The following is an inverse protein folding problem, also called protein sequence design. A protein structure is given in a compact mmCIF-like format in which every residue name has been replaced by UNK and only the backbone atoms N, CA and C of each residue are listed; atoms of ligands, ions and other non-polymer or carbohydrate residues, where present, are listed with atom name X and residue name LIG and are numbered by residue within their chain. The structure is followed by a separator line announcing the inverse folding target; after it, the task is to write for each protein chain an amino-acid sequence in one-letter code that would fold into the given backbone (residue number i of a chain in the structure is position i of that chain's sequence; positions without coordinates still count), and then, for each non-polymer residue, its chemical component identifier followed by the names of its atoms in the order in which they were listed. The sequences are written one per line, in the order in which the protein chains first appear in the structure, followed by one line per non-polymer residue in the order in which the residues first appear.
data_IF_815747546862
#
_entry.id   IF_815747546862
#
_cell.length_a   1.000
_cell.length_b   1.000
_cell.length_c   1.000
_cell.angle_alpha   90.00
_cell.angle_beta   90.00
_cell.angle_gamma   90.00
#
_symmetry.space_group_name_H-M   'P 1'
#
loop_
_entity.id
_entity.type
_entity.pdbx_description
1 polymer ?
#
# COMPACT_ATOMS: atom_id res chain seq x y z
N UNK A 1 0.02 -0.03 13.27
CA UNK A 1 0.39 -1.36 12.64
C UNK A 1 2.03 -1.45 12.28
N UNK A 2 2.80 -0.55 11.86
CA UNK A 2 3.96 -0.57 11.77
C UNK A 2 5.01 -1.27 12.69
N UNK A 3 4.83 -0.59 13.48
CA UNK A 3 5.36 -1.42 15.43
C UNK A 3 5.12 -2.44 15.05
N UNK A 4 4.33 -3.16 14.79
CA UNK A 4 3.19 -4.69 14.91
C UNK A 4 4.41 -5.49 13.76
N UNK A 5 4.06 -4.54 12.55
CA UNK A 5 4.63 -5.47 11.68
C UNK A 5 5.62 -4.38 10.73
N UNK A 6 6.39 -3.91 10.22
CA UNK A 6 6.78 -3.12 9.74
C UNK A 6 7.91 -3.62 7.99
N UNK A 7 7.27 -4.60 8.05
CA UNK A 7 6.99 -5.31 6.26
C UNK A 7 6.46 -4.68 5.53
N UNK A 8 6.18 -4.53 4.20
CA UNK A 8 5.82 -4.89 3.29
C UNK A 8 4.86 -5.93 2.55
N UNK A 9 3.47 -6.03 2.98
CA UNK A 9 3.13 -6.99 2.86
C UNK A 9 3.03 -7.56 1.16
N UNK A 10 3.37 -6.88 0.35
CA UNK A 10 3.60 -7.72 -0.92
C UNK A 10 5.36 -7.93 -1.28
N UNK A 11 6.33 -7.65 -1.01
CA UNK A 11 7.27 -8.19 -1.45
C UNK A 11 8.27 -8.63 0.23
N UNK A 12 7.58 -8.38 1.12
CA UNK A 12 8.40 -8.60 2.23
C UNK A 12 9.78 -7.97 2.99
N UNK A 13 9.87 -6.29 2.25
CA UNK A 13 11.06 -5.43 2.41
C UNK A 13 10.69 -5.11 3.58
N UNK A 14 11.83 -4.82 4.66
CA UNK A 14 11.74 -3.72 5.61
C UNK A 14 11.12 -2.33 5.06
N UNK A 15 10.38 -1.74 5.55
CA UNK A 15 10.06 -0.08 5.30
C UNK A 15 10.20 0.79 6.42
N UNK A 16 10.89 2.04 5.87
CA UNK A 16 11.73 3.20 6.67
C UNK A 16 10.53 3.54 7.01
N UNK A 17 10.96 4.02 8.69
CA UNK A 17 9.61 4.70 8.98
C UNK A 17 10.64 6.51 9.29
N UNK A 18 9.52 7.36 9.40
CA UNK A 18 8.28 7.72 8.99
C UNK A 18 7.93 7.52 7.72
N UNK A 19 9.03 7.29 6.70
CA UNK A 19 8.92 7.44 5.40
C UNK A 19 9.16 6.63 4.60
N UNK A 20 8.28 6.32 3.65
CA UNK A 20 9.32 4.49 3.14
C UNK A 20 8.04 3.61 3.11
N UNK A 21 6.52 4.09 3.77
CA UNK A 21 5.56 3.24 3.39
C UNK A 21 4.13 3.58 3.55
N UNK A 22 2.93 3.29 2.89
CA UNK A 22 2.31 4.27 3.22
C UNK A 22 1.31 3.08 3.80
N UNK A 23 0.00 3.33 4.34
CA UNK A 23 -0.77 2.14 5.06
C UNK A 23 -2.52 2.44 3.76
N UNK A 24 -2.64 0.86 3.38
CA UNK A 24 -3.19 0.98 2.00
C UNK A 24 -4.23 -0.14 2.16
N UNK A 25 -5.49 0.12 1.99
CA UNK A 25 -7.24 -0.76 2.30
C UNK A 25 -6.48 -2.34 1.34
N UNK A 26 -6.13 -3.16 1.65
CA UNK A 26 -6.21 -4.69 1.06
C UNK A 26 -7.43 -4.77 0.39
N UNK A 27 -8.67 -4.36 0.58
CA UNK A 27 -9.66 -4.03 -0.24
C UNK A 27 -9.84 -2.68 -0.63
N UNK A 28 -10.31 -2.32 -1.37
CA UNK A 28 -10.70 -0.69 -2.02
C UNK A 28 -12.20 -0.64 -0.86
N UNK A 29 -12.05 0.70 -0.17
CA UNK A 29 -13.46 1.22 0.51
C UNK A 29 -14.56 1.02 -0.52
N UNK A 30 -14.51 1.48 -1.76
CA UNK A 30 -15.77 1.06 -2.61
C UNK A 30 -16.04 -0.12 -3.38
N UNK A 31 -15.17 -1.09 -2.96
CA UNK A 31 -15.56 -2.31 -2.86
C UNK A 31 -15.81 -3.73 -1.86
N UNK A 32 -16.06 -2.33 -0.73
CA UNK A 32 -16.77 -2.64 0.44
C UNK A 32 -15.75 -3.01 1.26
N UNK A 33 -14.45 -3.05 1.53
CA UNK A 33 -13.64 -3.23 2.56
C UNK A 33 -13.73 -1.95 3.19
N UNK A 34 -13.18 -2.24 4.80
CA UNK A 34 -13.32 -1.39 6.06
C UNK A 34 -12.26 -0.56 6.16
N UNK A 35 -12.66 0.63 6.49
CA UNK A 35 -11.61 1.44 7.03
C UNK A 35 -10.51 1.23 8.48
N UNK A 36 -10.65 -0.05 9.12
CA UNK A 36 -10.37 -0.43 10.27
C UNK A 36 -8.67 -0.86 9.82
N UNK A 37 -8.21 -0.82 11.01
CA UNK A 37 -6.69 -1.81 11.13
C UNK A 37 -6.44 -3.03 10.46
N UNK A 38 -8.29 -3.77 10.61
CA UNK A 38 -8.32 -5.68 9.75
C UNK A 38 -7.96 -5.40 8.36
N UNK A 39 -8.41 -4.22 7.67
CA UNK A 39 -7.82 -4.14 6.12
C UNK A 39 -6.76 -3.03 5.90
N UNK A 40 -6.14 -2.45 6.81
CA UNK A 40 -5.24 -1.43 6.40
C UNK A 40 -3.56 -2.73 6.15
N UNK A 41 -2.49 -2.15 5.00
CA UNK A 41 -1.64 -2.84 5.46
C UNK A 41 -0.06 -2.55 5.22
N UNK A 42 0.90 -2.02 5.40
CA UNK A 42 2.17 -1.64 4.80
C UNK A 42 2.53 -2.04 3.51
N UNK A 43 2.24 -1.36 3.09
CA UNK A 43 3.32 -1.46 1.43
C UNK A 43 4.21 -0.60 1.12
N UNK A 44 5.21 -0.63 0.91
CA UNK A 44 6.39 -0.13 0.40
C UNK A 44 5.50 1.16 -0.32
N UNK A 45 6.35 2.19 -0.18
CA UNK A 45 6.78 3.24 -1.89
C UNK A 45 7.91 4.36 -1.45
N UNK A 46 8.74 4.34 -2.75
CA UNK A 46 9.42 5.20 -2.82
C UNK A 46 9.34 6.24 -3.93
N UNK A 47 10.15 7.29 -4.14
CA UNK A 47 9.78 8.26 -5.10
C UNK A 47 11.53 8.11 -6.06
N UNK A 48 11.24 7.98 -7.90
CA UNK A 48 12.01 7.92 -8.57
C UNK A 48 11.64 8.62 -9.75
N UNK A 49 12.55 10.03 -10.29
CA UNK A 49 12.35 10.91 -11.07
C UNK A 49 11.09 11.50 -10.86
N UNK A 50 10.86 12.03 -9.50
CA UNK A 50 9.43 12.61 -9.65
C UNK A 50 8.09 11.46 -9.60
N UNK A 51 8.23 10.42 -9.56
CA UNK A 51 6.78 9.43 -10.29
C UNK A 51 7.08 8.40 -8.81
N UNK A 52 5.67 8.47 -8.27
CA UNK A 52 5.50 7.50 -6.77
C UNK A 52 5.74 5.92 -7.60
N UNK A 53 6.31 5.12 -6.99
CA UNK A 53 7.22 3.48 -7.10
C UNK A 53 6.83 2.81 -5.73
N UNK A 54 6.79 1.28 -6.47
CA UNK A 54 6.43 0.78 -5.01
C UNK A 54 5.19 -0.34 -5.53
N UNK A 55 5.14 -1.31 -4.65
CA UNK A 55 4.45 -2.14 -4.48
C UNK A 55 2.79 -1.46 -4.20
N UNK A 56 3.07 -0.29 -3.20
CA UNK A 56 1.42 0.96 -2.97
C UNK A 56 0.81 1.05 -4.35
N UNK A 57 2.09 1.60 -5.08
CA UNK A 57 1.67 2.11 -6.87
C UNK A 57 1.26 1.36 -7.53
N UNK A 58 1.62 0.03 -7.59
CA UNK A 58 1.62 -1.30 -8.22
C UNK A 58 0.20 -1.99 -8.31
N UNK A 59 -0.47 -1.37 -6.76
CA UNK A 59 -1.74 -1.90 -6.48
C UNK A 59 -2.63 -1.27 -6.95
N UNK A 60 -1.95 0.05 -6.65
CA UNK A 60 -3.04 1.65 -7.07
C UNK A 60 -3.58 1.01 -8.82
N UNK A 61 -2.26 0.95 -9.41
CA UNK A 61 -2.67 0.47 -11.18
C UNK A 61 -3.35 -0.56 -11.36
N UNK A 62 -3.28 -1.39 -10.41
CA UNK A 62 -3.99 -2.81 -10.67
C UNK A 62 -5.53 -2.66 -10.25
N UNK A 63 -5.85 -1.91 -9.24
CA UNK A 63 -7.25 -1.27 -9.20
C UNK A 63 -7.70 -0.68 -10.18
N UNK A 64 -7.21 0.05 -11.10
CA UNK A 64 -7.46 1.16 -11.48
C UNK A 64 -8.02 0.28 -13.15
N UNK A 65 -7.09 -0.22 -13.27
CA UNK A 65 -7.18 -1.39 -14.11
C UNK A 65 -8.83 -1.96 -14.41
N UNK A 66 -9.27 -2.73 -12.97
CA UNK A 66 -10.11 -3.16 -12.70
C UNK A 66 -11.32 -2.54 -12.61
N UNK A 67 -11.16 -1.02 -11.63
CA UNK A 67 -12.59 -0.23 -11.96
C UNK A 67 -12.90 0.01 -12.98
N UNK A 68 -12.04 -0.17 -14.53
CA UNK A 68 -12.56 0.48 -15.86
C UNK A 68 -11.97 1.89 -16.04
N UNK A 69 -11.25 2.63 -14.85
CA UNK A 69 -10.56 4.12 -14.87
C UNK A 69 -9.26 4.31 -15.15
#
# INVERSE_FOLDING_TARGET
MWTANPYCVDCGKLTDFPNGFELDHEIPVEDGGSEDDSNLRVRCVWWEHGKKCGCHEAKTQREKRAAGR
#
